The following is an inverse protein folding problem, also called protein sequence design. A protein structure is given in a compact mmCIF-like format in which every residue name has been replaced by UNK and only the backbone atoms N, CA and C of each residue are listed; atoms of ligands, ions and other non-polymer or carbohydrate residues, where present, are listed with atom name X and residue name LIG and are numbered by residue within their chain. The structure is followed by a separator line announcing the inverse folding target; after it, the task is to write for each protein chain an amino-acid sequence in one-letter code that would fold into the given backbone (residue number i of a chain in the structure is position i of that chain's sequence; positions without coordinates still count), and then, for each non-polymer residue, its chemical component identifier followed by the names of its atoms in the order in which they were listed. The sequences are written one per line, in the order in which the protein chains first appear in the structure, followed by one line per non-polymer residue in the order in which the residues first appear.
data_IF_997680898376
#
_entry.id   IF_997680898376
#
_cell.length_a   1.000
_cell.length_b   1.000
_cell.length_c   1.000
_cell.angle_alpha   90.00
_cell.angle_beta   90.00
_cell.angle_gamma   90.00
#
_symmetry.space_group_name_H-M   'P 1'
#
loop_
_entity.id
_entity.type
_entity.pdbx_description
1 polymer ?
#
# COMPACT_ATOMS: atom_id res chain seq x y z
N UNK A 1 -4.97 -1.66 -4.80
CA UNK A 1 -4.45 -2.04 -3.07
C UNK A 1 -4.07 -0.61 -2.65
N UNK A 2 -2.47 -0.40 -2.68
CA UNK A 2 -1.16 0.30 -2.52
C UNK A 2 -1.46 1.81 -3.41
N UNK A 3 -2.60 2.11 -4.50
CA UNK A 3 -2.66 3.17 -4.81
C UNK A 3 -0.90 3.29 -5.93
N UNK A 4 -0.13 2.95 -6.12
CA UNK A 4 0.87 3.26 -6.73
C UNK A 4 0.81 3.95 -7.87
N UNK A 5 1.41 4.67 -8.25
CA UNK A 5 1.68 5.37 -9.92
C UNK A 5 2.35 4.40 -10.63
N UNK A 6 2.45 4.64 -11.93
CA UNK A 6 2.87 3.73 -12.88
C UNK A 6 4.43 3.56 -12.89
N UNK A 7 5.14 5.07 -12.35
CA UNK A 7 6.38 5.12 -12.47
C UNK A 7 7.16 4.54 -11.07
N UNK A 8 6.43 4.91 -9.78
CA UNK A 8 6.69 4.55 -9.01
C UNK A 8 6.73 3.06 -8.49
N UNK A 9 5.78 2.34 -9.27
CA UNK A 9 5.24 0.54 -9.07
C UNK A 9 6.19 0.39 -9.66
N UNK A 10 6.95 0.36 -10.91
CA UNK A 10 8.45 0.27 -11.81
C UNK A 10 9.40 0.10 -10.98
N UNK A 11 9.46 0.95 -9.80
CA UNK A 11 10.87 1.52 -9.50
C UNK A 11 11.01 -0.15 -8.37
N UNK A 12 9.71 -0.13 -7.54
CA UNK A 12 9.66 -1.15 -6.93
C UNK A 12 8.97 -2.66 -7.47
N UNK A 13 9.63 -2.85 -8.74
CA UNK A 13 9.73 -3.77 -9.34
C UNK A 13 7.97 -4.87 -9.54
N UNK A 14 7.08 -3.67 -9.67
CA UNK A 14 5.97 -3.82 -9.44
C UNK A 14 5.33 -3.97 -11.14
N UNK A 15 5.50 -5.25 -11.84
CA UNK A 15 6.00 -4.73 -13.18
C UNK A 15 4.23 -4.90 -13.71
N UNK A 16 4.90 -4.12 -14.94
CA UNK A 16 3.24 -3.75 -16.20
C UNK A 16 3.41 -4.14 -17.30
N UNK A 17 2.48 -5.47 -17.58
CA UNK A 17 2.17 -5.48 -18.85
C UNK A 17 0.52 -5.51 -19.49
N UNK A 18 0.53 -6.27 -20.82
CA UNK A 18 -1.04 -5.79 -21.12
C UNK A 18 -1.96 -6.57 -20.90
N UNK A 19 -1.14 -7.54 -20.06
CA UNK A 19 -1.79 -8.84 -19.29
C UNK A 19 -1.82 -9.02 -17.69
N UNK A 20 -0.67 -8.65 -17.55
CA UNK A 20 0.00 -8.45 -15.68
C UNK A 20 -0.07 -6.98 -15.20
N UNK A 21 -0.55 -6.25 -14.05
CA UNK A 21 -0.33 -5.16 -13.95
C UNK A 21 -0.02 -5.57 -12.11
N UNK A 22 1.23 -5.72 -11.39
CA UNK A 22 1.73 -5.62 -10.22
C UNK A 22 1.55 -4.86 -9.17
N UNK A 23 0.66 -4.15 -9.43
CA UNK A 23 0.16 -2.85 -8.57
C UNK A 23 -1.40 -3.29 -7.74
N UNK A 24 -1.49 -4.38 -8.72
CA UNK A 24 -3.03 -5.47 -8.09
C UNK A 24 -2.97 -6.47 -7.38
N UNK A 25 -1.31 -7.07 -7.75
CA UNK A 25 -1.31 -8.15 -6.99
C UNK A 25 -1.11 -7.77 -5.56
N UNK A 26 -2.13 -8.46 -4.60
CA UNK A 26 -2.14 -8.49 -3.48
C UNK A 26 -0.60 -8.80 -2.53
N UNK A 27 -0.20 -9.81 -2.97
CA UNK A 27 1.45 -9.89 -2.56
C UNK A 27 2.31 -8.68 -2.62
N UNK A 28 2.39 -9.19 -3.80
CA UNK A 28 3.51 -8.03 -4.60
C UNK A 28 3.26 -6.73 -4.09
N UNK A 29 2.03 -6.31 -4.05
CA UNK A 29 2.00 -4.43 -4.07
C UNK A 29 2.04 -4.17 -2.37
N UNK A 30 1.89 -5.42 -1.23
CA UNK A 30 1.74 -5.55 -0.29
C UNK A 30 3.34 -4.94 0.13
N UNK A 31 3.86 -6.47 -0.11
CA UNK A 31 4.98 -6.05 0.07
C UNK A 31 6.40 -4.79 -0.68
N UNK A 32 5.77 -3.81 -1.92
CA UNK A 32 6.21 -3.07 -2.39
C UNK A 32 6.34 -1.91 -1.58
N UNK A 33 4.71 -2.15 -1.12
CA UNK A 33 4.33 -0.29 -0.19
C UNK A 33 4.99 -0.64 1.06
N UNK A 34 4.95 -1.45 2.13
CA UNK A 34 6.36 -1.84 2.95
C UNK A 34 7.64 -1.70 3.11
N UNK A 35 8.21 -2.10 1.96
CA UNK A 35 9.67 -1.18 1.36
C UNK A 35 9.68 0.08 1.13
N UNK A 36 8.30 0.26 0.80
CA UNK A 36 8.85 2.19 0.34
C UNK A 36 8.74 2.79 1.57
N UNK A 37 7.79 2.23 2.51
CA UNK A 37 7.33 3.54 3.37
C UNK A 37 8.23 2.88 4.61
N UNK A 38 9.36 2.12 4.39
CA UNK A 38 10.08 1.77 5.55
C UNK A 38 11.72 2.13 4.92
N UNK A 39 11.54 2.57 3.03
CA UNK A 39 12.81 3.49 3.01
C UNK A 39 12.31 5.08 3.61
N UNK A 40 10.86 5.22 3.59
CA UNK A 40 10.65 6.76 3.55
C UNK A 40 11.07 7.03 4.76
N UNK A 41 10.58 6.02 5.65
CA UNK A 41 10.97 6.17 7.52
C UNK A 41 12.44 6.09 7.85
N UNK A 42 12.96 5.60 7.16
CA UNK A 42 14.78 5.92 7.16
C UNK A 42 15.58 6.92 6.48
N UNK A 43 14.65 7.41 5.69
CA UNK A 43 14.92 8.94 4.74
C UNK A 43 14.38 10.06 6.27
N UNK A 44 13.75 9.94 6.40
CA UNK A 44 13.04 10.85 7.69
C UNK A 44 13.82 10.79 8.57
N UNK A 45 14.59 9.66 8.81
CA UNK A 45 15.25 9.20 10.31
C UNK A 45 14.37 9.11 11.60
N UNK A 46 13.46 7.97 10.81
CA UNK A 46 12.84 7.35 11.91
C UNK A 46 11.22 7.92 11.92
N UNK A 47 11.07 9.03 11.84
CA UNK A 47 9.73 9.44 11.79
C UNK A 47 8.58 9.22 10.51
N UNK A 48 7.49 8.11 11.15
CA UNK A 48 6.54 8.06 10.60
C UNK A 48 5.70 8.93 10.56
N UNK A 49 5.35 9.67 10.67
CA UNK A 49 4.63 11.19 10.35
C UNK A 49 4.81 11.87 9.19
N UNK A 50 6.36 12.12 8.85
CA UNK A 50 7.08 12.78 7.48
C UNK A 50 7.31 11.55 6.42
N UNK A 51 7.09 10.00 6.93
CA UNK A 51 7.28 9.14 6.20
C UNK A 51 6.06 8.70 5.23
N UNK A 52 4.84 8.65 5.97
CA UNK A 52 3.62 8.67 5.85
C UNK A 52 2.74 10.14 5.03
N UNK A 53 3.46 10.91 5.32
CA UNK A 53 2.91 12.24 4.57
C UNK A 53 3.83 12.57 2.82
N UNK A 54 5.09 11.72 3.08
CA UNK A 54 6.13 11.51 2.17
C UNK A 54 5.61 10.66 0.55
N UNK A 55 4.61 9.31 1.52
CA UNK A 55 3.93 8.26 0.81
C UNK A 55 3.17 9.09 0.20
N UNK A 56 2.10 10.22 0.43
CA UNK A 56 1.25 10.85 0.07
C UNK A 56 1.23 12.19 -0.83
N UNK A 57 2.50 12.93 -0.63
CA UNK A 57 2.87 13.96 -1.02
C UNK A 57 4.58 14.11 -2.13
N UNK A 58 4.34 12.49 -2.20
CA UNK A 58 6.15 12.11 -2.85
C UNK A 58 7.48 13.44 -1.59
N UNK A 59 8.24 12.05 -1.36
CA UNK A 59 9.35 12.56 -1.07
C UNK A 59 9.99 13.66 -0.91
N UNK A 60 10.34 14.27 -2.26
CA UNK A 60 10.78 15.34 -2.34
C UNK A 60 9.98 16.65 -2.38
N UNK A 61 8.84 16.39 -1.66
CA UNK A 61 7.72 17.26 -1.35
C UNK A 61 8.04 17.78 -0.11
N UNK A 62 7.83 16.92 0.54
CA UNK A 62 8.01 16.55 2.31
C UNK A 62 10.07 17.29 2.50
N UNK A 63 10.79 16.67 1.84
CA UNK A 63 12.04 17.40 1.77
C UNK A 63 12.69 19.02 1.30
N UNK A 64 11.47 19.28 0.65
CA UNK A 64 11.67 20.75 0.20
C UNK A 64 11.16 21.27 1.20
N UNK A 65 9.87 20.66 2.09
CA UNK A 65 9.03 21.54 3.02
C UNK A 65 10.36 21.58 4.21
N UNK A 66 10.71 20.80 4.66
CA UNK A 66 11.70 20.83 5.62
C UNK A 66 12.86 21.51 5.25
N UNK A 67 13.83 21.17 4.60
CA UNK A 67 14.81 22.18 4.00
C UNK A 67 14.16 23.48 3.84
N UNK A 68 13.04 24.13 3.44
CA UNK A 68 12.58 25.47 3.66
C UNK A 68 12.54 25.52 5.06
N UNK A 69 12.12 24.94 6.00
CA UNK A 69 11.20 25.70 7.29
C UNK A 69 12.99 25.55 8.31
N UNK A 70 13.74 24.45 7.70
CA UNK A 70 15.29 24.67 8.18
C UNK A 70 16.35 26.39 8.33
N UNK A 71 15.89 26.19 6.55
CA UNK A 71 16.36 27.35 6.72
C UNK A 71 16.10 28.82 7.11
N UNK A 72 14.42 28.68 7.92
CA UNK A 72 13.91 29.82 8.08
C UNK A 72 14.10 30.19 9.77
N UNK A 73 14.80 28.54 10.48
CA UNK A 73 14.95 28.29 11.93
C UNK A 73 13.65 27.51 12.66
N UNK A 74 12.21 27.20 11.04
CA UNK A 74 11.01 27.05 11.90
C UNK A 74 11.36 25.15 12.01
N UNK A 75 10.68 24.45 13.17
CA UNK A 75 10.82 23.42 13.26
C UNK A 75 10.20 22.64 12.17
N UNK A 76 10.91 21.55 11.62
CA UNK A 76 10.81 20.42 11.08
C UNK A 76 9.85 19.18 10.81
N UNK A 77 9.34 19.33 12.16
CA UNK A 77 8.28 17.94 11.78
C UNK A 77 7.17 18.18 11.66
N UNK A 78 6.21 17.47 10.93
CA UNK A 78 5.13 16.90 10.32
C UNK A 78 4.01 18.08 10.32
N UNK A 79 3.69 18.48 12.02
CA UNK A 79 2.70 19.72 12.02
C UNK A 79 3.22 21.09 11.74
N UNK A 80 4.26 21.25 12.06
CA UNK A 80 4.66 22.91 11.44
C UNK A 80 5.12 22.79 9.73
N UNK A 81 5.13 21.86 9.36
CA UNK A 81 5.79 21.88 7.77
C UNK A 81 4.33 22.21 6.79
N UNK A 82 4.82 22.89 5.86
CA UNK A 82 3.86 23.74 5.29
C UNK A 82 3.50 22.56 3.44
N UNK A 83 2.68 21.90 4.18
CA UNK A 83 3.11 20.80 3.01
C UNK A 83 0.91 20.75 2.72
N UNK A 84 0.42 20.24 1.28
CA UNK A 84 -0.46 20.16 0.66
C UNK A 84 -1.40 20.08 1.61
N UNK A 85 -2.86 20.26 1.42
CA UNK A 85 -4.16 20.29 2.78
C UNK A 85 -4.26 18.70 2.65
N UNK A 86 -4.42 17.64 1.23
CA UNK A 86 -4.59 16.64 1.15
C UNK A 86 -3.94 15.82 2.23
N UNK A 87 -2.22 16.33 2.26
CA UNK A 87 -1.48 15.49 3.09
C UNK A 87 -1.62 16.09 4.02
N UNK A 88 -1.82 17.01 4.55
CA UNK A 88 -2.37 17.57 6.26
C UNK A 88 -3.05 16.75 6.52
N UNK A 89 -3.93 16.55 6.02
CA UNK A 89 -5.49 15.68 6.30
C UNK A 89 -5.14 14.03 6.32
N UNK A 90 -4.01 13.44 5.31
CA UNK A 90 -3.61 12.13 5.01
C UNK A 90 -3.39 11.27 5.90
N UNK A 91 -2.35 12.28 7.23
CA UNK A 91 -1.63 11.44 8.48
C UNK A 91 -2.91 11.75 9.25
N UNK A 92 -3.31 12.42 10.09
CA UNK A 92 -4.11 12.19 10.89
C UNK A 92 -5.26 11.85 10.82
N UNK A 93 -5.73 11.22 9.58
CA UNK A 93 -6.73 10.13 8.99
C UNK A 93 -6.27 8.72 9.53
N UNK A 94 -4.92 8.32 9.29
CA UNK A 94 -4.29 6.97 9.70
C UNK A 94 -4.07 6.81 10.81
N UNK A 95 -3.81 8.00 11.65
CA UNK A 95 -3.79 8.02 13.44
C UNK A 95 -5.05 7.78 13.38
N UNK A 96 -5.98 7.87 13.64
CA UNK A 96 -7.19 8.12 13.77
C UNK A 96 -7.78 6.42 13.50
N UNK A 97 -7.62 6.32 12.63
CA UNK A 97 -7.91 4.61 12.05
C UNK A 97 -7.47 3.52 13.14
N UNK A 98 -5.69 4.02 13.14
CA UNK A 98 -5.09 2.91 14.22
C UNK A 98 -5.30 3.07 15.55
N UNK A 99 -6.20 4.68 16.21
CA UNK A 99 -6.83 4.09 17.72
C UNK A 99 -7.70 3.53 17.40
N UNK A 100 -8.21 3.41 16.54
CA UNK A 100 -9.87 2.66 16.19
C UNK A 100 -9.35 1.04 16.24
N UNK A 101 -8.31 0.74 15.34
CA UNK A 101 -7.95 -0.63 15.41
C UNK A 101 -7.30 -1.00 16.41
N UNK A 102 -6.85 0.19 17.32
CA UNK A 102 -6.13 -0.34 19.07
C UNK A 102 -7.20 -0.42 19.69
N UNK A 103 -8.00 0.17 20.06
CA UNK A 103 -9.03 0.45 20.90
C UNK A 103 -10.42 0.45 19.92
N UNK A 104 -10.92 -0.27 20.11
CA UNK A 104 -12.18 -0.15 18.75
C UNK A 104 -13.59 -0.11 20.09
N UNK A 105 -13.64 -0.72 21.33
CA UNK A 105 -14.19 -0.43 22.57
C UNK A 105 -14.50 0.93 22.84
N UNK A 106 -13.15 1.61 22.60
CA UNK A 106 -13.30 3.24 23.20
C UNK A 106 -14.00 4.20 22.07
N UNK A 107 -14.29 3.75 20.96
CA UNK A 107 -15.42 4.39 20.52
C UNK A 107 -16.22 3.89 19.62
N UNK A 108 -16.73 2.62 20.45
CA UNK A 108 -17.99 2.24 20.36
C UNK A 108 -18.20 1.43 18.79
N UNK A 109 -17.06 0.85 18.51
CA UNK A 109 -16.87 -0.21 16.82
C UNK A 109 -16.73 -1.47 17.43
N UNK A 110 -17.37 -2.35 17.00
CA UNK A 110 -16.77 -4.00 16.97
C UNK A 110 -16.46 -4.36 15.53
N UNK A 111 -14.72 -4.86 15.63
CA UNK A 111 -13.93 -5.11 14.58
C UNK A 111 -14.47 -6.56 14.85
N UNK A 112 -14.81 -7.33 13.75
CA UNK A 112 -15.08 -8.69 13.50
C UNK A 112 -12.96 -9.17 13.75
N UNK A 113 -12.92 -9.89 14.70
CA UNK A 113 -11.28 -10.35 14.31
C UNK A 113 -10.94 -11.23 13.25
N UNK A 114 -9.78 -10.83 13.13
CA UNK A 114 -8.84 -11.43 11.67
C UNK A 114 -7.66 -12.54 12.53
N UNK A 115 -7.79 -13.81 12.14
CA UNK A 115 -6.58 -14.61 12.86
C UNK A 115 -5.42 -14.05 11.84
N UNK A 116 -4.64 -14.11 12.55
CA UNK A 116 -2.72 -14.11 12.11
C UNK A 116 -2.48 -15.60 11.28
N UNK A 117 -3.40 -16.06 10.36
CA UNK A 117 -2.47 -16.96 9.74
C UNK A 117 -3.10 -16.72 8.00
N UNK A 118 -2.11 -17.37 7.17
CA UNK A 118 -2.49 -16.99 5.55
C UNK A 118 -3.84 -17.57 4.93
N UNK A 119 -4.15 -16.45 4.33
CA UNK A 119 -5.59 -16.25 3.81
C UNK A 119 -5.61 -17.33 2.81
N UNK A 120 -4.55 -17.39 1.97
CA UNK A 120 -4.11 -18.01 0.43
C UNK A 120 -2.77 -18.36 0.34
N UNK A 121 -2.54 -19.60 -0.41
CA UNK A 121 -0.94 -19.81 -0.87
C UNK A 121 -1.14 -19.60 -2.05
N UNK A 122 -0.17 -19.13 -2.92
CA UNK A 122 0.15 -18.52 -3.92
C UNK A 122 0.91 -20.43 -4.53
N UNK A 123 0.44 -20.81 -5.82
CA UNK A 123 0.35 -21.75 -6.51
C UNK A 123 1.12 -21.40 -8.37
N UNK A 124 2.28 -21.77 -8.55
CA UNK A 124 2.86 -21.11 -10.11
C UNK A 124 2.19 -22.87 -10.42
N UNK A 125 1.86 -22.06 -11.68
CA UNK A 125 1.14 -22.87 -12.88
C UNK A 125 2.61 -22.76 -14.42
N UNK A 126 2.52 -24.38 -14.76
CA UNK A 126 3.61 -24.05 -15.66
C UNK A 126 3.12 -23.31 -17.08
N UNK A 127 1.80 -23.50 -18.10
CA UNK A 127 1.36 -22.93 -18.48
C UNK A 127 0.38 -22.06 -18.12
N UNK A 128 0.07 -20.35 -18.82
CA UNK A 128 -1.11 -19.68 -18.93
C UNK A 128 -2.31 -20.49 -18.98
N UNK A 129 -3.09 -20.64 -17.96
CA UNK A 129 -4.38 -21.01 -18.18
C UNK A 129 -5.37 -20.16 -17.61
N UNK A 130 -6.69 -20.49 -17.94
CA UNK A 130 -7.48 -19.20 -17.31
C UNK A 130 -7.95 -19.18 -15.96
N UNK A 131 -8.53 -18.15 -15.47
CA UNK A 131 -8.75 -18.25 -13.94
C UNK A 131 -10.02 -19.35 -13.57
N UNK A 132 -10.90 -19.11 -14.96
CA UNK A 132 -11.99 -19.95 -14.43
C UNK A 132 -11.99 -21.59 -14.48
N UNK A 133 -10.76 -22.09 -15.60
CA UNK A 133 -10.51 -23.08 -16.04
C UNK A 133 -9.80 -24.28 -14.18
N UNK A 134 -8.72 -23.11 -14.01
CA UNK A 134 -8.18 -23.65 -12.49
C UNK A 134 -9.52 -23.28 -11.65
N UNK A 135 -10.25 -22.57 -11.31
CA UNK A 135 -11.38 -22.88 -10.26
C UNK A 135 -12.24 -24.26 -10.62
N UNK A 136 -12.56 -24.31 -11.95
CA UNK A 136 -12.99 -25.65 -12.12
C UNK A 136 -12.46 -27.10 -11.39
N UNK A 137 -11.50 -26.66 -12.01
CA UNK A 137 -10.23 -27.94 -11.79
C UNK A 137 -10.03 -28.01 -10.11
N UNK A 138 -9.85 -26.56 -9.18
CA UNK A 138 -9.69 -26.88 -7.99
C UNK A 138 -10.47 -27.05 -7.24
N UNK A 139 -12.11 -27.08 -7.76
CA UNK A 139 -13.10 -27.46 -6.96
C UNK A 139 -13.23 -25.83 -6.09
N UNK A 140 -12.66 -25.00 -6.30
CA UNK A 140 -12.76 -23.18 -5.89
C UNK A 140 -13.89 -22.70 -6.55
N UNK A 141 -14.49 -21.35 -5.41
CA UNK A 141 -14.73 -19.70 -5.87
C UNK A 141 -14.68 -19.59 -7.24
N UNK A 142 -14.96 -19.01 -8.42
CA UNK A 142 -14.42 -18.05 -9.38
C UNK A 142 -14.54 -16.84 -8.57
N UNK A 143 -15.45 -15.95 -8.58
CA UNK A 143 -15.41 -14.85 -7.66
C UNK A 143 -13.92 -14.68 -6.86
N UNK A 144 -13.90 -15.42 -5.73
CA UNK A 144 -13.21 -15.62 -4.76
C UNK A 144 -11.44 -15.17 -5.57
N UNK A 145 -11.38 -16.86 -6.45
CA UNK A 145 -10.00 -16.67 -7.21
C UNK A 145 -9.91 -15.69 -8.01
N UNK A 146 -11.20 -14.65 -8.55
CA UNK A 146 -11.09 -13.54 -9.08
C UNK A 146 -10.54 -12.14 -8.67
N UNK A 147 -11.22 -12.29 -7.25
CA UNK A 147 -10.48 -11.20 -6.19
C UNK A 147 -9.56 -11.54 -5.27
N UNK A 148 -8.56 -12.71 -4.98
CA UNK A 148 -7.44 -12.85 -4.82
C UNK A 148 -6.36 -12.66 -6.14
N UNK A 149 -6.56 -12.73 -7.45
CA UNK A 149 -5.75 -13.10 -8.68
C UNK A 149 -5.93 -11.17 -9.48
N UNK A 150 -6.31 -10.29 -8.83
CA UNK A 150 -6.94 -8.95 -9.78
C UNK A 150 -6.01 -8.44 -10.37
N UNK A 151 -4.36 -8.72 -10.63
CA UNK A 151 -3.24 -8.77 -11.27
C UNK A 151 -3.62 -9.43 -12.69
N UNK A 152 -4.04 -10.13 -13.21
CA UNK A 152 -4.42 -10.80 -14.34
C UNK A 152 -5.38 -10.24 -15.05
N UNK A 153 -5.28 -9.23 -16.06
CA UNK A 153 -6.11 -7.90 -16.50
C UNK A 153 -7.47 -8.88 -17.70
N UNK A 154 -6.80 -9.53 -17.80
CA UNK A 154 -7.69 -11.05 -18.67
C UNK A 154 -7.51 -12.15 -18.50
N UNK A 155 -7.84 -12.31 -17.02
CA UNK A 155 -8.16 -13.07 -16.46
C UNK A 155 -7.41 -14.98 -16.48
N UNK A 156 -6.09 -14.80 -17.42
CA UNK A 156 -5.65 -15.60 -17.73
C UNK A 156 -4.09 -15.63 -16.76
N UNK A 157 -3.49 -16.87 -16.27
CA UNK A 157 -2.61 -16.49 -15.74
C UNK A 157 -1.33 -16.69 -16.78
N UNK A 158 0.13 -16.23 -16.28
CA UNK A 158 1.00 -16.38 -17.36
C UNK A 158 2.38 -17.43 -16.70
#
# INVERSE_FOLDING_TARGET
LWQFIPATGQHFNLRQTNFYDGRRDITASTNAALTYLERLHDMFNGDWMLALAAYNAGEGTVSRAIERNEKLGLPTDYWNLPLPQETQDYVPKLLALSQIVMAPDSYGISLNPINNEPYFQAVRVKRGIDLSSVAALANLDEDELYQLNPAYKRRVTM
#
